data_IF_619018865041
#
_entry.id   IF_619018865041
#
_cell.length_a   1.000
_cell.length_b   1.000
_cell.length_c   1.000
_cell.angle_alpha   90.00
_cell.angle_beta   90.00
_cell.angle_gamma   90.00
#
_symmetry.space_group_name_H-M   'P 1'
#
loop_
_entity.id
_entity.type
_entity.pdbx_description
1 polymer ?
#
# COMPACT_ATOMS: atom_id res chain seq x y z
N UNK A 1 10.16 -26.12 -9.29
CA UNK A 1 9.02 -26.28 -8.86
C UNK A 1 8.13 -24.85 -8.05
N UNK A 2 7.20 -24.63 -9.19
CA UNK A 2 6.47 -23.19 -8.96
C UNK A 2 5.48 -24.22 -8.51
N UNK A 3 4.99 -23.65 -6.72
CA UNK A 3 4.35 -24.03 -6.16
C UNK A 3 2.61 -23.08 -6.74
N UNK A 4 1.45 -24.12 -6.67
CA UNK A 4 0.34 -23.47 -7.14
C UNK A 4 -0.02 -22.56 -6.03
N UNK A 5 -1.04 -21.69 -6.17
CA UNK A 5 -1.65 -20.72 -5.08
C UNK A 5 -2.02 -21.35 -4.55
N UNK A 6 -3.05 -22.49 -4.46
CA UNK A 6 -3.59 -23.49 -3.30
C UNK A 6 -2.02 -24.27 -2.48
N UNK A 7 -1.08 -24.49 -2.93
CA UNK A 7 0.35 -25.24 -2.07
C UNK A 7 0.22 -23.99 -0.98
N UNK A 8 0.60 -22.61 -1.48
CA UNK A 8 1.40 -21.00 -0.37
C UNK A 8 0.02 -21.03 0.41
N UNK A 9 -1.20 -21.30 0.11
CA UNK A 9 -2.40 -21.15 0.71
C UNK A 9 -2.66 -22.34 2.08
N UNK A 10 -2.23 -23.19 1.71
CA UNK A 10 -2.32 -24.10 2.42
C UNK A 10 -1.26 -24.49 3.25
N UNK A 11 0.06 -24.09 2.57
CA UNK A 11 1.43 -23.72 3.34
C UNK A 11 0.89 -22.64 4.68
N UNK A 12 0.39 -21.32 4.36
CA UNK A 12 0.17 -20.26 5.45
C UNK A 12 -0.81 -20.90 6.37
N UNK A 13 -1.77 -21.29 5.96
CA UNK A 13 -2.63 -21.94 7.37
C UNK A 13 -2.15 -22.94 8.15
N UNK A 14 -1.23 -24.04 7.62
CA UNK A 14 -0.91 -24.55 8.52
C UNK A 14 0.15 -24.57 9.21
N UNK A 15 0.65 -22.90 8.89
CA UNK A 15 1.49 -21.86 9.97
C UNK A 15 0.75 -21.21 11.07
N UNK A 16 -0.12 -20.76 10.65
CA UNK A 16 -0.73 -19.94 11.06
C UNK A 16 -2.35 -20.43 11.38
N UNK A 17 -2.64 -20.52 12.60
CA UNK A 17 -4.17 -20.91 12.57
C UNK A 17 -5.24 -19.92 12.87
N UNK A 18 -4.78 -18.81 12.19
CA UNK A 18 -5.93 -17.68 11.75
C UNK A 18 -6.45 -17.22 10.66
N UNK A 19 -7.72 -17.44 10.56
CA UNK A 19 -8.72 -16.66 9.52
C UNK A 19 -8.68 -14.93 9.20
N UNK A 20 -7.83 -14.20 8.53
CA UNK A 20 -7.75 -13.20 8.70
C UNK A 20 -8.79 -12.47 8.26
N UNK A 21 -9.64 -11.38 7.96
CA UNK A 21 -10.64 -10.62 7.55
C UNK A 21 -10.02 -9.40 6.89
N UNK A 22 -9.17 -8.79 7.56
CA UNK A 22 -8.23 -7.77 7.53
C UNK A 22 -6.59 -7.86 6.63
N UNK A 23 -6.58 -7.86 5.23
CA UNK A 23 -5.01 -7.75 4.95
C UNK A 23 -4.19 -6.15 5.09
N UNK A 24 -3.30 -6.06 5.26
CA UNK A 24 -2.50 -4.98 5.29
C UNK A 24 -1.50 -4.81 4.39
N UNK A 25 -1.17 -4.25 3.48
CA UNK A 25 0.33 -4.32 2.54
C UNK A 25 1.35 -3.34 3.13
N UNK A 26 2.26 -3.14 3.79
CA UNK A 26 3.51 -2.18 4.50
C UNK A 26 4.08 -1.76 3.26
N UNK A 27 4.21 -0.30 3.22
CA UNK A 27 4.86 -0.03 2.29
C UNK A 27 6.35 0.33 2.93
N UNK A 28 7.44 0.72 2.03
CA UNK A 28 8.78 1.06 2.23
C UNK A 28 8.66 2.19 3.70
N UNK A 29 9.65 1.93 4.92
CA UNK A 29 9.85 1.93 5.95
C UNK A 29 8.55 1.95 6.99
N UNK A 30 7.56 1.51 6.80
CA UNK A 30 7.07 1.15 7.24
C UNK A 30 6.53 -0.39 8.01
N UNK A 31 7.49 -1.40 7.62
CA UNK A 31 7.85 -2.74 8.34
C UNK A 31 7.51 -2.56 10.12
N UNK A 32 7.87 -1.11 11.06
CA UNK A 32 7.65 -1.73 12.22
C UNK A 32 6.41 -1.87 12.61
N UNK A 33 5.67 -1.65 11.96
CA UNK A 33 3.94 -1.69 12.27
C UNK A 33 3.48 -2.48 12.68
N UNK A 34 4.32 -3.79 12.00
CA UNK A 34 3.97 -5.09 11.97
C UNK A 34 4.33 -5.81 13.60
N UNK A 35 4.86 -5.17 14.17
CA UNK A 35 5.37 -5.24 15.48
C UNK A 35 4.26 -4.99 16.69
N UNK A 36 3.66 -4.38 16.25
CA UNK A 36 2.18 -4.45 17.38
C UNK A 36 0.88 -5.56 16.97
N UNK A 37 1.56 -6.62 16.22
CA UNK A 37 0.62 -7.83 15.76
C UNK A 37 0.46 -8.75 16.93
N UNK A 38 -0.34 -8.59 18.23
CA UNK A 38 -0.68 -9.32 18.94
C UNK A 38 -0.76 -11.16 18.87
N UNK A 39 0.25 -11.94 19.38
CA UNK A 39 0.86 -13.29 18.79
C UNK A 39 0.47 -13.97 17.95
N UNK A 40 1.60 -12.55 17.02
CA UNK A 40 1.74 -12.30 15.59
C UNK A 40 2.35 -13.53 14.90
N UNK A 41 2.77 -14.94 14.47
CA UNK A 41 3.06 -15.52 13.44
C UNK A 41 3.86 -15.59 12.16
N UNK A 42 5.26 -15.33 12.22
CA UNK A 42 6.15 -14.91 11.27
C UNK A 42 6.52 -16.13 10.46
N UNK A 43 5.50 -15.88 9.19
CA UNK A 43 5.73 -16.59 7.66
C UNK A 43 6.69 -15.74 6.60
N UNK A 44 7.77 -16.27 6.85
CA UNK A 44 9.21 -16.07 5.84
C UNK A 44 8.10 -16.41 4.43
N UNK A 45 8.63 -15.36 3.35
CA UNK A 45 8.16 -15.58 1.92
C UNK A 45 8.91 -16.67 1.52
N UNK A 46 10.22 -16.81 1.76
CA UNK A 46 11.04 -17.62 1.24
C UNK A 46 10.47 -19.27 1.83
N UNK A 47 9.86 -19.27 2.87
CA UNK A 47 9.48 -20.59 3.22
C UNK A 47 8.14 -20.71 2.92
N UNK A 48 7.40 -20.30 2.22
CA UNK A 48 6.30 -20.29 1.42
C UNK A 48 6.75 -20.94 -0.29
N UNK A 49 6.02 -22.06 -0.59
CA UNK A 49 6.82 -22.71 -2.12
C UNK A 49 6.16 -21.67 -2.78
N UNK A 50 7.48 -21.59 -3.72
CA UNK A 50 7.05 -21.09 -5.09
C UNK A 50 6.55 -19.23 -4.49
N UNK A 51 6.94 -19.16 -3.50
CA UNK A 51 6.74 -17.59 -3.20
C UNK A 51 7.70 -16.28 -3.52
N UNK A 52 7.56 -15.23 -4.51
CA UNK A 52 9.06 -14.55 -4.78
C UNK A 52 9.45 -13.75 -3.17
N UNK A 53 10.58 -13.24 -3.38
CA UNK A 53 11.43 -13.00 -2.46
C UNK A 53 12.00 -11.16 -2.79
N UNK A 54 10.84 -10.12 -2.20
CA UNK A 54 11.81 -8.91 -2.38
C UNK A 54 13.15 -8.54 -2.53
N UNK A 55 13.23 -7.72 -3.59
CA UNK A 55 15.07 -7.50 -3.77
C UNK A 55 14.81 -5.92 -3.42
N UNK A 56 13.71 -4.59 -2.96
CA UNK A 56 14.18 -3.36 -2.41
C UNK A 56 14.43 -3.50 -1.01
N UNK A 57 15.82 -2.55 -0.84
CA UNK A 57 16.17 -2.48 1.14
C UNK A 57 14.81 -1.87 1.66
N UNK A 58 14.36 -2.22 3.00
CA UNK A 58 13.41 -2.01 3.62
C UNK A 58 11.88 -3.08 3.80
N UNK A 59 11.77 -4.10 2.63
CA UNK A 59 11.08 -4.56 2.58
C UNK A 59 11.56 -6.42 3.55
N UNK A 60 11.09 -7.08 4.44
CA UNK A 60 11.76 -8.02 5.27
C UNK A 60 11.13 -9.25 4.40
N UNK A 61 10.13 -9.41 3.51
CA UNK A 61 10.04 -10.82 3.27
C UNK A 61 9.40 -11.24 4.12
N UNK A 62 8.28 -11.01 4.42
CA UNK A 62 7.28 -11.85 5.73
C UNK A 62 6.33 -11.58 5.69
N UNK A 63 5.19 -12.49 6.10
CA UNK A 63 4.16 -12.46 6.78
C UNK A 63 3.76 -12.62 7.96
N UNK A 64 2.83 -11.61 8.66
CA UNK A 64 2.56 -11.53 9.95
C UNK A 64 0.89 -11.94 10.10
N UNK A 65 0.90 -12.69 10.80
CA UNK A 65 -0.55 -13.35 10.89
C UNK A 65 -0.81 -13.32 12.43
N UNK A 66 -2.18 -12.60 12.80
CA UNK A 66 -1.92 -12.54 14.47
C UNK A 66 -3.41 -11.33 14.84
N UNK A 67 -3.33 -11.12 15.95
CA UNK A 67 -4.52 -9.88 16.39
C UNK A 67 -4.04 -8.68 16.40
N UNK A 68 -4.43 -7.64 15.64
CA UNK A 68 -4.80 -6.40 16.32
C UNK A 68 -5.58 -5.63 16.36
N UNK A 69 -5.79 -5.19 17.87
CA UNK A 69 -7.21 -4.58 18.39
C UNK A 69 -8.06 -5.18 18.21
N UNK A 70 -8.20 -6.71 18.39
CA UNK A 70 -9.44 -7.88 18.82
C UNK A 70 -9.61 -8.38 17.06
N UNK A 71 -9.27 -7.34 16.09
CA UNK A 71 -9.09 -8.28 14.51
C UNK A 71 -8.33 -9.14 13.93
N UNK A 72 -8.43 -10.12 13.24
CA UNK A 72 -7.73 -10.81 12.34
C UNK A 72 -7.01 -10.16 11.53
N UNK A 73 -5.63 -10.08 11.75
CA UNK A 73 -5.25 -9.49 10.26
C UNK A 73 -3.69 -10.41 9.64
N UNK A 74 -3.66 -10.37 8.78
CA UNK A 74 -2.54 -10.67 7.96
C UNK A 74 -1.68 -9.32 7.43
N UNK A 75 -0.51 -8.72 8.00
CA UNK A 75 0.26 -8.27 7.72
C UNK A 75 1.48 -8.52 6.62
N UNK A 76 1.58 -8.25 5.31
CA UNK A 76 2.96 -7.97 4.25
C UNK A 76 3.60 -7.29 4.72
N UNK A 77 4.86 -7.80 5.59
CA UNK A 77 5.87 -6.58 5.21
C UNK A 77 6.66 -6.80 4.05
N UNK A 78 6.40 -5.85 2.90
CA UNK A 78 7.73 -6.24 2.19
C UNK A 78 6.56 -6.29 0.32
N UNK A 79 6.84 -5.53 -0.79
CA UNK A 79 5.88 -5.82 -1.88
C UNK A 79 6.86 -6.17 -2.68
N UNK A 80 6.25 -6.20 -4.26
CA UNK A 80 6.85 -6.75 -5.08
C UNK A 80 6.75 -5.39 -6.27
N UNK A 81 7.89 -4.61 -7.26
CA UNK A 81 7.49 -3.94 -7.96
C UNK A 81 8.05 -4.04 -9.58
N UNK A 82 6.99 -3.64 -10.26
CA UNK A 82 7.67 -3.80 -12.06
C UNK A 82 9.01 -3.52 -11.72
N UNK A 83 9.39 -2.64 -11.59
CA UNK A 83 10.75 -2.46 -11.88
C UNK A 83 12.35 -3.40 -11.66
N UNK A 84 11.72 -3.74 -10.62
CA UNK A 84 12.54 -5.22 -9.69
C UNK A 84 12.68 -6.17 -11.12
N UNK A 85 11.38 -6.56 -12.09
CA UNK A 85 11.47 -7.32 -13.45
C UNK A 85 10.59 -8.01 -13.21
N UNK A 86 9.80 -8.02 -12.10
CA UNK A 86 8.62 -8.81 -11.98
C UNK A 86 7.54 -8.59 -13.17
N UNK A 87 6.89 -9.24 -13.28
CA UNK A 87 5.78 -8.92 -13.76
C UNK A 87 4.09 -8.78 -13.13
N UNK A 88 3.29 -8.77 -13.93
CA UNK A 88 2.16 -7.77 -13.02
C UNK A 88 1.49 -8.92 -12.15
N UNK A 89 1.86 -10.60 -13.06
CA UNK A 89 1.54 -11.92 -12.02
C UNK A 89 2.02 -11.65 -10.27
N UNK A 90 3.25 -11.88 -10.79
CA UNK A 90 3.78 -11.92 -9.12
C UNK A 90 4.00 -10.58 -8.70
N UNK A 91 3.66 -9.66 -9.43
CA UNK A 91 3.25 -8.31 -8.56
C UNK A 91 1.90 -8.26 -7.69
N UNK A 92 0.99 -8.75 -8.08
CA UNK A 92 -0.35 -8.96 -7.54
C UNK A 92 -0.55 -10.56 -6.82
N UNK A 93 0.10 -11.69 -6.98
CA UNK A 93 0.19 -12.45 -6.17
C UNK A 93 0.08 -12.23 -4.66
N UNK A 94 0.59 -11.51 -3.64
CA UNK A 94 -0.23 -11.43 -2.14
C UNK A 94 -1.67 -11.02 -2.50
N UNK A 95 -2.05 -10.03 -3.27
CA UNK A 95 -3.55 -10.45 -3.07
C UNK A 95 -4.37 -11.21 -3.39
N UNK A 96 -3.99 -12.03 -4.55
CA UNK A 96 -4.86 -13.33 -4.98
C UNK A 96 -4.34 -14.33 -3.56
N UNK A 97 -3.52 -14.36 -2.93
CA UNK A 97 -3.38 -15.25 -1.68
C UNK A 97 -4.05 -14.72 -0.23
N UNK A 98 -4.48 -13.45 -0.53
CA UNK A 98 -4.94 -13.24 1.19
C UNK A 98 -6.25 -12.84 0.63
N UNK A 99 -6.61 -12.83 -0.81
CA UNK A 99 -8.35 -13.36 -0.87
C UNK A 99 -8.90 -14.86 -0.68
N UNK A 100 -7.57 -15.75 -1.20
CA UNK A 100 -8.00 -17.27 -0.97
C UNK A 100 -7.93 -17.65 0.93
N UNK A 101 -6.85 -16.60 1.63
CA UNK A 101 -7.30 -16.59 2.57
C UNK A 101 -8.33 -16.34 3.75
N UNK A 102 -9.47 -15.57 3.12
CA UNK A 102 -10.37 -15.12 3.40
C UNK A 102 -10.88 -13.70 3.63
N UNK A 103 -9.95 -13.06 3.30
CA UNK A 103 -9.77 -11.62 3.50
C UNK A 103 -10.18 -11.05 2.49
N UNK A 104 -11.14 -10.27 3.04
CA UNK A 104 -12.71 -9.20 2.63
C UNK A 104 -12.02 -7.71 2.53
N UNK A 105 -11.32 -7.13 3.50
CA UNK A 105 -10.84 -5.72 3.49
C UNK A 105 -9.24 -5.84 3.46
N UNK A 106 -9.11 -4.76 2.48
CA UNK A 106 -7.81 -4.78 1.97
C UNK A 106 -7.20 -3.32 1.99
N UNK A 107 -6.27 -2.93 3.36
CA UNK A 107 -5.20 -1.67 3.33
C UNK A 107 -3.86 -2.01 2.57
N UNK A 108 -3.72 -0.90 2.08
CA UNK A 108 -2.38 -0.73 1.46
C UNK A 108 -1.79 0.59 1.49
N UNK A 109 -0.14 0.47 2.10
CA UNK A 109 0.20 1.59 2.37
C UNK A 109 1.16 1.79 1.71
N UNK A 110 1.68 2.97 1.04
CA UNK A 110 3.44 3.43 0.02
C UNK A 110 4.40 4.52 0.60
N UNK A 111 4.96 5.06 0.25
CA UNK A 111 5.62 6.09 0.01
C UNK A 111 5.68 6.70 -1.09
N UNK A 112 5.02 7.55 -1.15
CA UNK A 112 5.14 8.59 -2.17
C UNK A 112 5.02 10.16 -2.37
N UNK A 113 5.93 10.74 -3.47
CA UNK A 113 6.29 11.92 -3.87
C UNK A 113 4.78 12.76 -3.76
N UNK A 114 4.84 13.92 -3.03
CA UNK A 114 4.07 14.95 -2.90
C UNK A 114 4.20 16.01 -4.56
N UNK A 115 3.05 15.85 -5.33
CA UNK A 115 3.43 17.15 -6.30
C UNK A 115 2.71 18.11 -5.95
N UNK A 116 2.03 18.06 -5.20
CA UNK A 116 1.52 19.47 -4.45
C UNK A 116 2.38 20.20 -3.23
N UNK A 117 2.51 21.61 -3.51
CA UNK A 117 3.62 22.16 -2.44
C UNK A 117 3.07 22.28 -1.36
N UNK A 118 1.77 22.27 -1.00
CA UNK A 118 0.95 22.19 0.69
C UNK A 118 0.63 21.05 0.94
N UNK A 119 1.38 19.94 0.39
CA UNK A 119 1.35 18.55 0.98
C UNK A 119 2.97 18.18 1.10
N UNK A 120 3.39 18.66 2.75
CA UNK A 120 4.90 18.86 3.05
C UNK A 120 5.25 16.75 3.17
N UNK A 121 6.15 16.49 3.04
CA UNK A 121 6.98 15.43 3.60
C UNK A 121 6.19 15.18 5.28
N UNK A 122 6.21 13.72 5.07
CA UNK A 122 5.62 14.12 6.43
C UNK A 122 3.48 13.64 6.38
N UNK A 123 3.09 14.30 5.25
CA UNK A 123 2.00 14.19 5.37
C UNK A 123 1.42 12.73 5.14
N UNK A 124 0.05 12.49 5.50
CA UNK A 124 -0.68 11.29 5.26
C UNK A 124 -1.70 11.35 4.36
N UNK A 125 -1.84 10.67 3.52
CA UNK A 125 -2.75 10.95 2.35
C UNK A 125 -3.87 10.10 2.35
N UNK A 126 -5.01 9.55 2.32
CA UNK A 126 -5.87 8.29 2.05
C UNK A 126 -6.53 8.50 0.38
N UNK A 127 -6.39 7.60 -0.45
CA UNK A 127 -6.12 7.62 -1.79
C UNK A 127 -7.58 7.34 -2.42
N UNK A 128 -7.95 8.61 -2.69
CA UNK A 128 -9.59 8.75 -3.54
C UNK A 128 -9.82 8.02 -5.18
N UNK A 129 -8.56 8.24 -5.54
CA UNK A 129 -8.74 7.77 -6.98
C UNK A 129 -7.19 7.22 -7.68
N UNK A 130 -6.74 6.87 -8.74
CA UNK A 130 -5.38 6.65 -9.13
C UNK A 130 -5.37 7.10 -10.83
N UNK A 131 -4.26 7.10 -11.19
CA UNK A 131 -3.93 7.66 -12.25
C UNK A 131 -2.92 6.69 -13.13
N UNK A 132 -3.25 6.00 -13.80
CA UNK A 132 -1.95 5.03 -14.18
C UNK A 132 -1.05 5.97 -14.92
N UNK A 133 0.04 6.85 -14.61
CA UNK A 133 1.01 7.25 -15.45
C UNK A 133 2.11 6.53 -16.45
N UNK A 134 2.12 5.02 -16.55
CA UNK A 134 3.03 4.53 -17.40
C UNK A 134 2.92 3.93 -18.69
N UNK A 135 1.60 4.66 -19.05
CA UNK A 135 1.20 4.70 -20.50
C UNK A 135 1.21 3.14 -21.00
N UNK A 136 1.17 1.71 -20.09
CA UNK A 136 1.64 0.40 -20.88
C UNK A 136 0.20 0.16 -21.30
N UNK A 137 -0.94 0.61 -21.01
CA UNK A 137 -2.15 0.09 -21.54
C UNK A 137 -2.74 1.10 -22.81
N UNK A 138 -2.32 1.35 -23.70
CA UNK A 138 -1.87 2.16 -25.07
C UNK A 138 -3.61 3.49 -24.68
N UNK A 139 -3.01 4.36 -23.31
CA UNK A 139 -3.79 5.55 -23.13
C UNK A 139 -2.49 6.40 -24.06
N UNK A 140 -3.42 7.24 -24.65
CA UNK A 140 -2.55 8.56 -24.98
C UNK A 140 -2.33 9.70 -23.97
N UNK A 141 -3.45 9.70 -23.21
CA UNK A 141 -4.08 10.40 -21.80
C UNK A 141 -4.41 9.49 -20.86
N UNK A 142 -3.70 9.75 -19.58
CA UNK A 142 -4.06 8.95 -18.39
C UNK A 142 -5.44 9.28 -18.33
N UNK A 143 -6.38 8.66 -17.53
CA UNK A 143 -7.58 8.88 -17.02
C UNK A 143 -7.55 8.39 -15.51
N UNK A 144 -8.43 9.64 -14.62
CA UNK A 144 -8.69 9.12 -13.12
C UNK A 144 -9.94 8.39 -13.40
N UNK A 145 -9.31 7.17 -12.38
CA UNK A 145 -10.40 6.08 -12.18
C UNK A 145 -10.11 6.42 -10.19
N UNK A 146 -11.70 6.51 -9.90
CA UNK A 146 -12.51 6.63 -8.79
C UNK A 146 -13.64 5.69 -8.61
N UNK A 147 -13.73 4.67 -9.21
CA UNK A 147 -14.78 3.86 -8.45
C UNK A 147 -14.50 2.77 -7.04
N UNK A 148 -15.48 3.24 -6.69
CA UNK A 148 -16.10 2.43 -5.54
C UNK A 148 -15.13 0.96 -5.27
N UNK A 149 -15.29 0.09 -6.12
CA UNK A 149 -14.66 -0.82 -5.99
C UNK A 149 -13.47 -1.45 -5.98
N UNK A 150 -12.24 0.02 -6.38
CA UNK A 150 -11.03 0.43 -6.66
C UNK A 150 -10.44 1.12 -5.42
N UNK A 151 -11.55 2.08 -4.25
CA UNK A 151 -11.30 2.90 -3.73
C UNK A 151 -12.94 3.16 -2.67
N UNK A 152 -13.39 1.69 -1.86
CA UNK A 152 -13.89 1.84 -0.87
C UNK A 152 -14.61 3.20 0.09
N UNK A 153 -15.55 3.59 -0.53
CA UNK A 153 -16.11 4.99 0.16
C UNK A 153 -16.47 4.85 1.59
N UNK A 154 -16.62 3.49 2.03
CA UNK A 154 -17.04 3.08 3.23
C UNK A 154 -15.86 3.12 4.19
N UNK A 155 -14.80 2.32 3.58
CA UNK A 155 -13.23 2.41 4.39
C UNK A 155 -13.26 4.04 4.79
N UNK A 156 -13.13 4.62 3.50
CA UNK A 156 -12.61 6.25 3.18
C UNK A 156 -12.95 6.82 4.09
N UNK A 157 -14.39 6.74 4.82
CA UNK A 157 -15.40 7.15 6.06
C UNK A 157 -14.63 6.77 7.23
N UNK A 158 -14.59 5.50 7.33
CA UNK A 158 -13.91 4.77 8.66
C UNK A 158 -12.27 5.73 8.92
N UNK A 159 -11.76 5.62 7.28
CA UNK A 159 -10.20 6.43 7.66
C UNK A 159 -10.84 7.55 8.15
N UNK A 160 -11.46 8.72 7.99
CA UNK A 160 -11.44 9.96 8.07
C UNK A 160 -11.77 10.17 9.56
N UNK A 161 -12.96 8.93 9.84
CA UNK A 161 -13.43 9.27 11.13
C UNK A 161 -12.33 8.85 12.43
N UNK A 162 -11.08 8.05 12.12
CA UNK A 162 -10.52 7.15 13.18
C UNK A 162 -9.08 8.64 12.95
N UNK A 163 -8.83 9.54 11.52
CA UNK A 163 -7.93 10.27 11.88
C UNK A 163 -8.54 11.35 12.83
N UNK A 164 -9.37 11.64 12.58
CA UNK A 164 -10.49 12.88 13.62
C UNK A 164 -10.53 12.48 15.01
N UNK A 165 -10.66 11.14 15.08
CA UNK A 165 -10.35 10.44 16.81
C UNK A 165 -9.27 10.82 17.47
N UNK A 166 -7.81 10.60 16.63
CA UNK A 166 -6.30 10.31 16.80
C UNK A 166 -5.83 12.05 16.29
N UNK A 167 -6.79 12.97 16.20
CA UNK A 167 -6.30 14.46 15.84
C UNK A 167 -5.08 14.68 14.51
N UNK A 168 -5.07 13.27 13.82
CA UNK A 168 -4.00 13.17 12.65
C UNK A 168 -4.97 14.32 11.31
N UNK A 169 -4.31 14.63 10.88
CA UNK A 169 -4.56 15.67 9.26
C UNK A 169 -4.44 14.86 8.22
N UNK A 170 -5.34 13.83 8.17
CA UNK A 170 -5.71 13.05 6.55
C UNK A 170 -6.11 14.09 5.44
N UNK A 171 -5.07 14.18 4.47
CA UNK A 171 -5.34 14.34 3.07
C UNK A 171 -6.39 13.57 2.23
N UNK A 172 -6.69 14.00 1.46
CA UNK A 172 -7.30 13.41 0.51
C UNK A 172 -7.17 13.18 -0.90
N UNK A 173 -6.67 12.58 -1.85
CA UNK A 173 -6.07 13.10 -3.02
C UNK A 173 -5.88 11.46 -3.96
N UNK A 174 -5.64 11.92 -5.16
CA UNK A 174 -5.31 10.98 -6.80
C UNK A 174 -4.00 10.64 -6.58
N UNK A 175 -3.49 9.39 -6.38
CA UNK A 175 -2.14 9.05 -6.49
C UNK A 175 -2.04 8.46 -7.67
N UNK A 176 -0.65 8.69 -8.58
CA UNK A 176 -0.34 8.99 -10.20
C UNK A 176 0.78 7.49 -9.77
N UNK A 177 0.44 6.77 -10.53
CA UNK A 177 1.98 5.14 -10.99
C UNK A 177 2.67 5.25 -11.87
N UNK A 178 3.42 5.92 -11.83
CA UNK A 178 5.17 5.62 -12.56
C UNK A 178 5.48 3.89 -12.08
N UNK A 179 6.24 4.01 -13.63
CA UNK A 179 6.95 2.54 -13.46
C UNK A 179 8.11 2.58 -12.87
N UNK A 180 8.89 3.67 -12.64
CA UNK A 180 10.03 3.28 -12.04
C UNK A 180 11.01 2.73 -12.75
N UNK A 181 12.52 2.61 -12.31
CA UNK A 181 12.98 3.05 -11.56
C UNK A 181 14.20 4.43 -11.17
N UNK A 182 13.31 5.11 -12.01
CA UNK A 182 14.34 6.64 -12.12
C UNK A 182 12.84 7.27 -11.41
N UNK A 183 13.23 8.43 -10.83
CA UNK A 183 12.31 9.29 -10.32
C UNK A 183 12.06 10.17 -11.86
N UNK A 184 10.56 10.63 -11.75
CA UNK A 184 10.17 11.55 -12.22
C UNK A 184 10.72 12.95 -13.11
N UNK A 185 10.89 12.99 -14.24
CA UNK A 185 11.18 14.32 -14.60
C UNK A 185 10.39 15.29 -13.72
N UNK A 186 10.58 17.38 -13.82
CA UNK A 186 10.42 18.18 -13.56
C UNK A 186 8.79 18.16 -14.17
N UNK A 187 8.90 17.98 -15.52
CA UNK A 187 7.84 18.01 -17.04
C UNK A 187 6.68 16.84 -16.83
N UNK A 188 7.19 15.96 -16.26
CA UNK A 188 6.52 14.66 -15.97
C UNK A 188 5.47 15.11 -14.84
N UNK A 189 5.93 15.93 -13.53
CA UNK A 189 5.21 16.00 -12.51
C UNK A 189 4.25 17.03 -13.16
N UNK A 190 4.86 17.92 -13.52
CA UNK A 190 3.44 19.37 -14.28
C UNK A 190 2.73 18.48 -14.70
N UNK A 191 2.53 17.78 -15.66
CA UNK A 191 1.56 16.72 -16.16
C UNK A 191 0.86 16.16 -15.48
N UNK A 192 1.58 15.31 -14.37
CA UNK A 192 0.76 14.34 -13.52
C UNK A 192 -0.43 15.47 -12.42
N UNK A 193 0.71 16.90 -12.53
CA UNK A 193 -0.29 17.65 -11.37
C UNK A 193 -1.52 18.36 -12.16
N UNK A 194 -1.31 18.79 -13.59
CA UNK A 194 -2.16 18.93 -15.11
C UNK A 194 -3.08 17.94 -15.03
N UNK A 195 -2.72 16.69 -15.04
CA UNK A 195 -3.91 15.64 -14.75
C UNK A 195 -5.14 15.19 -13.42
N UNK A 196 -4.80 16.45 -12.91
CA UNK A 196 -5.01 16.23 -11.42
C UNK A 196 -4.50 15.14 -10.46
N UNK A 197 -3.45 14.57 -10.64
CA UNK A 197 -2.47 14.30 -9.32
C UNK A 197 -1.85 14.77 -8.50
N UNK A 198 -2.55 14.62 -7.20
CA UNK A 198 -1.84 14.57 -6.01
C UNK A 198 -0.21 14.31 -5.26
N UNK A 199 -0.13 12.67 -5.68
CA UNK A 199 0.90 12.07 -5.40
C UNK A 199 1.26 11.16 -6.52
N UNK A 200 2.75 11.09 -6.50
CA UNK A 200 3.53 9.79 -7.19
C UNK A 200 4.10 8.64 -6.69
N UNK A 201 4.27 7.44 -7.47
CA UNK A 201 5.20 6.35 -6.86
C UNK A 201 4.66 4.92 -7.86
N UNK A 202 5.88 4.36 -7.57
CA UNK A 202 5.75 2.74 -8.61
C UNK A 202 5.20 1.66 -7.92
N UNK A 203 4.53 1.80 -7.39
CA UNK A 203 3.43 0.51 -6.90
C UNK A 203 1.95 0.56 -6.68
N UNK A 204 1.46 -0.21 -5.72
CA UNK A 204 0.16 0.39 -5.49
C UNK A 204 -1.26 -0.35 -6.21
N UNK A 205 -1.11 0.34 -7.70
CA UNK A 205 -2.33 0.72 -8.41
C UNK A 205 -2.65 -0.97 -9.27
N UNK A 206 -1.48 -1.58 -9.75
CA UNK A 206 -1.92 -3.21 -9.78
C UNK A 206 -2.43 -4.48 -8.57
N UNK A 207 -1.77 -3.37 -7.66
CA UNK A 207 -2.61 -4.36 -6.62
C UNK A 207 -4.34 -4.26 -6.14
N UNK A 208 -4.09 -2.47 -6.52
CA UNK A 208 -5.91 -2.35 -6.05
C UNK A 208 -6.54 -2.64 -7.62
N UNK A 209 -6.24 -2.86 -8.70
CA UNK A 209 -6.80 -3.63 -9.41
C UNK A 209 -7.16 -4.57 -8.97
N UNK A 210 -6.23 -5.19 -8.91
CA UNK A 210 -6.49 -7.02 -8.76
C UNK A 210 -7.36 -6.93 -7.36
N UNK A 211 -7.46 -6.54 -6.71
CA UNK A 211 -8.21 -6.35 -5.51
C UNK A 211 -9.57 -6.33 -5.39
N UNK A 212 -9.24 -5.16 -6.45
CA UNK A 212 -10.88 -4.63 -6.93
C UNK A 212 -11.96 -5.80 -8.08
N UNK A 213 -10.90 -6.81 -8.48
CA UNK A 213 -11.57 -7.39 -9.76
C UNK A 213 -12.28 -8.97 -8.62
N UNK A 214 -11.34 -8.98 -7.42
CA UNK A 214 -11.94 -10.06 -6.48
C UNK A 214 -12.71 -9.54 -5.64
N UNK A 215 -13.37 -8.34 -6.06
CA UNK A 215 -14.61 -7.50 -4.82
C UNK A 215 -13.69 -7.44 -3.61
N UNK A 216 -12.71 -7.43 -3.60
CA UNK A 216 -12.38 -6.79 -1.82
C UNK A 216 -12.34 -5.40 -2.04
N UNK A 217 -12.93 -5.05 -0.28
CA UNK A 217 -12.95 -3.59 0.06
C UNK A 217 -11.57 -3.41 -0.22
N UNK A 218 -10.99 -1.48 -0.59
CA UNK A 218 -10.19 -1.06 -0.69
C UNK A 218 -9.76 -0.01 0.11
N UNK A 219 -8.97 0.34 0.66
CA UNK A 219 -8.16 1.33 1.27
C UNK A 219 -6.53 1.81 1.14
N UNK A 220 -6.27 2.53 0.15
CA UNK A 220 -4.86 2.95 0.24
C UNK A 220 -4.68 4.58 0.69
N UNK A 221 -3.49 4.01 1.75
CA UNK A 221 -3.12 5.32 2.63
C UNK A 221 -1.37 5.71 1.97
N UNK A 222 -1.15 6.99 1.51
CA UNK A 222 0.46 7.10 1.36
C UNK A 222 0.94 8.15 2.20
N UNK A 223 2.00 7.92 2.66
CA UNK A 223 3.09 8.62 3.23
C UNK A 223 3.27 9.56 2.30
N UNK A 224 3.31 10.87 2.58
CA UNK A 224 4.16 12.03 1.18
C UNK A 224 5.87 11.72 1.88
N UNK A 225 6.27 11.58 1.66
CA UNK A 225 8.02 11.36 1.93
C UNK A 225 8.74 12.18 1.38
N UNK A 226 8.56 12.91 0.61
CA UNK A 226 9.22 13.60 -0.13
C UNK A 226 8.30 14.36 -0.93
N UNK A 227 8.77 15.78 -1.39
CA UNK A 227 8.38 16.60 -2.76
C UNK A 227 9.21 15.50 -4.04
N UNK A 228 8.00 15.97 -4.76
CA UNK A 228 8.47 15.37 -5.95
C UNK A 228 9.48 16.60 -7.19
N UNK A 229 10.14 15.83 -8.39
CA UNK A 229 10.94 16.93 -9.27
C UNK A 229 10.05 17.87 -9.21
N UNK A 230 11.12 19.21 -8.86
CA UNK A 230 10.56 20.30 -9.52
C UNK A 230 9.63 21.06 -8.55
N UNK A 231 9.07 20.04 -7.82
CA UNK A 231 7.82 21.18 -6.38
C UNK A 231 8.44 22.16 -5.84
N UNK A 232 10.13 22.01 -5.71
CA UNK A 232 10.85 22.89 -4.68
C UNK A 232 12.29 22.25 -5.37
N UNK A 233 12.94 23.52 -4.83
CA UNK A 233 14.18 23.10 -5.31
C UNK A 233 15.29 22.45 -4.50
N UNK A 234 15.11 21.18 -4.25
CA UNK A 234 15.69 20.65 -3.84
C UNK A 234 15.99 19.35 -4.00
N UNK A 235 17.37 18.80 -3.96
CA UNK A 235 16.96 17.08 -4.45
C UNK A 235 16.25 16.32 -3.63
N UNK A 236 16.39 15.02 -4.51
CA UNK A 236 14.87 14.04 -3.91
C UNK A 236 16.80 12.68 -3.69
N UNK A 237 16.31 12.32 -2.33
CA UNK A 237 17.39 11.16 -1.62
C UNK A 237 16.24 9.97 -1.07
N UNK A 238 16.74 9.05 -1.19
CA UNK A 238 16.40 7.49 -1.18
C UNK A 238 16.18 7.61 0.69
N UNK A 239 17.47 8.61 0.97
CA UNK A 239 17.82 7.91 2.26
C UNK A 239 16.67 9.33 3.19
N UNK A 240 16.14 10.56 2.39
CA UNK A 240 14.94 11.26 2.83
C UNK A 240 14.22 10.36 2.79
N UNK A 241 13.87 10.25 1.73
CA UNK A 241 12.75 9.02 1.86
C UNK A 241 12.28 8.31 3.26
N UNK A 242 13.16 7.60 3.22
CA UNK A 242 13.18 6.50 4.33
C UNK A 242 12.98 7.25 6.04
N UNK A 243 13.71 8.48 5.77
CA UNK A 243 13.73 9.08 6.98
C UNK A 243 12.37 10.05 7.29
N UNK A 244 11.78 10.48 6.51
CA UNK A 244 10.74 10.67 6.61
C UNK A 244 9.49 10.12 6.68
N UNK A 245 9.39 8.62 6.46
CA UNK A 245 8.44 7.64 6.56
C UNK A 245 8.81 7.02 7.86
N UNK A 246 10.13 7.10 8.59
CA UNK A 246 10.28 6.79 10.18
C UNK A 246 9.61 7.99 10.84
N UNK A 247 9.58 8.94 10.50
CA UNK A 247 8.76 10.22 11.21
C UNK A 247 7.65 10.18 11.49
N UNK A 248 7.42 9.82 10.59
CA UNK A 248 5.68 10.18 10.29
C UNK A 248 4.96 8.72 10.73
N UNK A 249 6.37 7.83 11.12
CA UNK A 249 5.64 6.18 11.24
C UNK A 249 4.79 5.76 12.09
N UNK A 250 4.90 6.61 13.69
CA UNK A 250 4.25 7.15 14.92
C UNK A 250 2.68 6.82 14.33
N UNK A 251 2.57 8.44 13.73
CA UNK A 251 1.28 8.78 13.28
C UNK A 251 0.77 7.70 12.39
N UNK A 252 1.31 7.38 11.69
CA UNK A 252 0.46 6.46 10.54
C UNK A 252 0.06 4.74 10.95
N UNK A 253 1.04 4.23 12.65
CA UNK A 253 0.48 2.98 13.02
C UNK A 253 -0.52 3.29 14.07
N UNK A 254 -0.58 4.77 14.48
CA UNK A 254 -1.72 5.26 15.35
C UNK A 254 -3.49 5.13 14.39
N UNK A 255 -3.00 5.68 12.93
CA UNK A 255 -3.96 5.92 12.20
C UNK A 255 -4.51 4.59 11.77
N UNK A 256 -3.78 3.82 11.38
CA UNK A 256 -4.01 2.33 10.85
C UNK A 256 -4.25 0.76 11.81
N UNK A 257 -3.70 1.18 12.90
CA UNK A 257 -4.82 0.86 14.48
C UNK A 257 -6.10 1.44 14.24
N UNK A 258 -6.41 2.29 14.64
CA UNK A 258 -7.25 2.94 14.95
C UNK A 258 -8.52 2.85 13.71
N UNK A 259 -7.93 2.49 12.10
CA UNK A 259 -9.00 2.02 10.92
C UNK A 259 -9.08 0.37 11.22
N UNK A 260 -8.42 -0.43 11.77
CA UNK A 260 -8.31 -1.85 12.31
C UNK A 260 -9.57 -2.32 13.19
N UNK A 261 -9.18 -1.21 14.04
CA UNK A 261 -10.65 -1.21 15.24
C UNK A 261 -11.92 -1.10 15.30
N UNK A 262 -12.24 -0.18 14.49
CA UNK A 262 -13.14 0.72 13.62
C UNK A 262 -13.62 -0.76 12.58
N UNK A 263 -13.16 -1.15 11.97
CA UNK A 263 -13.57 -2.17 10.83
C UNK A 263 -13.91 -3.09 11.15
N UNK A 264 -13.25 -3.69 12.27
CA UNK A 264 -14.11 -4.55 13.71
C UNK A 264 -15.39 -4.36 13.98
N UNK A 265 -15.28 -2.88 14.71
CA UNK A 265 -16.87 -2.63 15.42
C UNK A 265 -18.11 -2.29 14.22
N UNK A 266 -17.57 -2.72 12.68
CA UNK A 266 -18.92 -2.48 12.02
C UNK A 266 -19.14 -3.61 11.21
N UNK A 267 -18.44 -4.31 11.11
CA UNK A 267 -18.66 -5.89 10.60
C UNK A 267 -19.59 -6.69 11.53
#
# INVERSE_FOLDING_TARGET
>A
MTGSLETMVSYVKSRANVSPATAVVLGSGLGHMAENVEGGIKVPYGDIPGYPQPTVEGHSGELILGNLRGEKVVMASGRFHLYEGWDLETVTLPIKLFHELGVKNLILTNSAGSVRVQNSPGTLMAITAHLDFTYQENSDTPLIVNEDRYHSAGLLHIAGESAERNNIDLKEGVYAWALGPSYETPAEIDLIRELGGHAVGMSTVPEIRAAGELGMKILTISCLTNYAAGVVEAPITHEEVIASAAEAGERFGKLLTSIIEHIGETE
#
